data_IF_639288959746
#
_entry.id   IF_639288959746
#
_cell.length_a   1.000
_cell.length_b   1.000
_cell.length_c   1.000
_cell.angle_alpha   90.00
_cell.angle_beta   90.00
_cell.angle_gamma   90.00
#
_symmetry.space_group_name_H-M   'P 1'
#
loop_
_entity.id
_entity.type
_entity.pdbx_description
1 polymer ?
#
# COMPACT_ATOMS: atom_id res chain seq x y z
N UNK A 1 6.19 21.22 -2.29
CA UNK A 1 6.33 20.32 -0.77
C UNK A 1 7.06 19.58 -1.05
N UNK A 2 7.99 18.98 -0.27
CA UNK A 2 8.88 18.36 -0.42
C UNK A 2 8.32 16.83 0.39
N UNK A 3 7.93 15.20 -0.41
CA UNK A 3 7.53 14.34 -0.09
C UNK A 3 8.27 14.07 1.37
N UNK A 4 7.49 13.30 2.19
CA UNK A 4 8.24 12.69 3.33
C UNK A 4 8.46 11.33 3.04
N UNK A 5 7.75 10.67 1.52
CA UNK A 5 8.15 9.24 1.52
C UNK A 5 8.74 9.07 0.05
N UNK A 6 9.61 8.29 -0.08
CA UNK A 6 9.85 7.44 -0.91
C UNK A 6 8.75 6.98 -1.41
N UNK A 7 8.04 7.19 -2.56
CA UNK A 7 6.90 6.32 -2.98
C UNK A 7 7.89 4.91 -4.22
N UNK A 8 7.75 3.36 -3.87
CA UNK A 8 7.64 2.73 -4.94
C UNK A 8 6.93 2.22 -5.29
N UNK A 9 6.84 1.74 -6.53
CA UNK A 9 5.54 1.02 -7.10
C UNK A 9 5.75 -0.44 -7.06
N UNK A 10 4.82 -1.25 -6.78
CA UNK A 10 5.17 -3.05 -7.21
C UNK A 10 3.91 -3.40 -7.68
N UNK A 11 4.10 -4.17 -8.44
CA UNK A 11 2.96 -5.37 -9.34
C UNK A 11 3.38 -6.85 -9.50
N UNK A 12 2.32 -7.39 -8.60
CA UNK A 12 2.66 -8.53 -8.22
C UNK A 12 1.31 -9.37 -8.71
N UNK A 13 1.63 -10.76 -9.13
CA UNK A 13 0.24 -11.58 -9.55
C UNK A 13 -0.57 -11.63 -7.91
N UNK A 14 -2.06 -11.52 -8.63
CA UNK A 14 -3.05 -11.61 -7.73
C UNK A 14 -3.34 -13.50 -7.25
N UNK A 15 -4.06 -13.87 -6.30
CA UNK A 15 -4.50 -15.15 -5.94
C UNK A 15 -5.32 -15.75 -7.26
N UNK A 16 -5.15 -16.78 -7.42
CA UNK A 16 -5.63 -17.68 -8.49
C UNK A 16 -7.28 -18.24 -8.69
N UNK A 17 -7.16 -18.80 -7.20
CA UNK A 17 -8.97 -19.16 -6.61
C UNK A 17 -9.54 -17.99 -6.78
N UNK A 18 -10.77 -17.98 -7.42
CA UNK A 18 -11.90 -17.32 -7.83
C UNK A 18 -13.11 -18.05 -6.52
N UNK A 19 -14.11 -16.92 -6.65
CA UNK A 19 -15.33 -17.44 -5.82
C UNK A 19 -16.10 -17.98 -6.77
N UNK A 20 -16.44 -17.35 -7.66
CA UNK A 20 -17.03 -17.35 -9.27
C UNK A 20 -16.55 -17.97 -10.28
N UNK A 21 -17.17 -18.68 -11.45
CA UNK A 21 -17.31 -18.81 -12.37
C UNK A 21 -17.22 -17.79 -13.68
N UNK A 22 -15.99 -17.80 -14.27
CA UNK A 22 -16.51 -16.49 -14.98
C UNK A 22 -15.81 -15.06 -14.44
N UNK A 23 -15.15 -15.63 -12.81
CA UNK A 23 -14.14 -14.37 -12.79
C UNK A 23 -13.63 -13.58 -13.42
N UNK A 24 -12.96 -13.92 -14.51
CA UNK A 24 -12.13 -13.13 -15.36
C UNK A 24 -12.94 -13.08 -16.94
N UNK A 25 -12.39 -12.31 -17.77
CA UNK A 25 -13.01 -12.07 -18.65
C UNK A 25 -12.94 -13.06 -19.82
N UNK A 26 -11.94 -13.64 -20.02
CA UNK A 26 -11.37 -13.87 -21.16
C UNK A 26 -11.27 -16.05 -20.66
N UNK A 27 -10.15 -16.61 -19.94
CA UNK A 27 -9.74 -17.58 -19.40
C UNK A 27 -10.29 -17.75 -17.82
N UNK A 28 -10.31 -18.98 -17.13
CA UNK A 28 -10.30 -18.93 -15.83
C UNK A 28 -8.85 -18.89 -14.77
N UNK A 29 -8.05 -19.22 -16.24
CA UNK A 29 -6.44 -19.42 -15.98
C UNK A 29 -5.44 -17.49 -15.74
N UNK A 30 -6.49 -16.57 -16.42
CA UNK A 30 -6.16 -15.08 -16.01
C UNK A 30 -5.27 -14.63 -15.19
N UNK A 31 -4.18 -13.74 -15.28
CA UNK A 31 -3.50 -13.53 -13.68
C UNK A 31 -4.08 -12.19 -13.81
N UNK A 32 -4.94 -11.74 -12.31
CA UNK A 32 -5.22 -10.50 -12.05
C UNK A 32 -3.64 -9.59 -11.42
N UNK A 33 -3.31 -8.93 -11.77
CA UNK A 33 -2.38 -8.15 -11.53
C UNK A 33 -2.80 -7.28 -10.08
N UNK A 34 -2.09 -7.41 -8.87
CA UNK A 34 -2.19 -6.66 -8.07
C UNK A 34 -0.96 -6.00 -8.07
N UNK A 35 -1.87 -4.36 -8.35
CA UNK A 35 -0.31 -3.19 -7.97
C UNK A 35 -0.09 -2.99 -6.49
N UNK A 36 0.50 -2.48 -6.18
CA UNK A 36 0.75 -1.89 -4.69
C UNK A 36 1.89 -1.05 -4.39
N UNK A 37 1.25 0.34 -4.01
CA UNK A 37 1.98 1.82 -4.21
C UNK A 37 2.91 1.21 -2.38
N UNK A 38 3.94 1.11 -2.10
CA UNK A 38 4.92 1.41 -0.94
C UNK A 38 5.87 2.64 -0.74
N UNK A 39 5.33 3.12 0.43
CA UNK A 39 5.83 4.34 1.01
C UNK A 39 6.33 4.22 2.33
N UNK A 40 8.23 4.57 1.89
CA UNK A 40 9.47 4.64 2.75
C UNK A 40 9.40 5.46 3.21
N UNK A 41 9.66 6.66 4.81
CA UNK A 41 9.93 7.21 5.23
C UNK A 41 11.40 7.62 5.10
N UNK A 42 11.60 8.93 4.55
CA UNK A 42 13.04 9.39 3.88
C UNK A 42 13.79 9.51 5.12
N UNK A 43 13.16 9.77 6.50
CA UNK A 43 14.00 10.29 7.60
C UNK A 43 14.33 9.05 8.86
N UNK A 44 13.76 7.87 8.12
CA UNK A 44 14.04 6.77 8.83
C UNK A 44 15.34 6.14 9.39
N UNK A 45 15.78 5.66 10.40
CA UNK A 45 16.61 5.63 11.23
C UNK A 45 17.02 4.18 10.31
N UNK A 46 18.56 4.86 10.64
CA UNK A 46 19.34 3.71 10.38
C UNK A 46 20.60 3.06 11.30
N UNK A 47 20.08 1.44 11.76
CA UNK A 47 19.38 0.68 11.34
C UNK A 47 18.15 1.17 11.85
N UNK A 48 16.82 0.67 11.14
CA UNK A 48 15.52 0.51 11.06
C UNK A 48 15.55 -0.07 12.90
N UNK A 49 14.48 0.35 13.64
CA UNK A 49 14.46 -0.34 14.99
C UNK A 49 13.52 -1.56 14.50
N UNK A 50 13.75 -2.75 15.72
CA UNK A 50 12.71 -4.10 15.39
C UNK A 50 11.37 -4.32 15.81
N UNK A 51 10.88 -3.15 16.37
CA UNK A 51 9.30 -2.35 16.98
C UNK A 51 9.06 -1.23 15.63
N UNK A 52 9.74 -1.68 14.85
CA UNK A 52 8.76 -0.88 13.59
C UNK A 52 7.68 -1.12 13.12
N UNK A 53 6.89 -0.50 12.47
CA UNK A 53 5.66 -0.47 12.35
C UNK A 53 5.69 -1.34 10.53
N UNK A 54 4.93 -2.01 10.55
CA UNK A 54 4.16 -2.04 8.90
C UNK A 54 3.03 -1.75 8.25
N UNK A 55 2.58 -1.13 8.22
CA UNK A 55 1.53 -0.87 7.82
C UNK A 55 0.72 -1.41 6.33
N UNK A 56 0.05 -2.24 6.26
CA UNK A 56 -0.45 -2.66 5.06
C UNK A 56 -2.26 -1.81 4.93
N UNK A 57 -2.48 -1.72 4.08
CA UNK A 57 -3.62 -0.52 3.86
C UNK A 57 -4.46 -1.19 2.64
N UNK A 58 -5.75 -1.67 2.25
CA UNK A 58 -6.50 -2.04 1.35
C UNK A 58 -7.72 -0.80 0.72
N UNK A 59 -7.52 -0.24 -0.03
CA UNK A 59 -8.98 0.46 -0.59
C UNK A 59 -10.20 -0.07 -0.69
N UNK A 60 -11.41 1.03 0.05
CA UNK A 60 -12.66 0.36 -0.23
C UNK A 60 -13.05 1.01 -1.74
N UNK A 61 -14.22 0.24 -2.32
CA UNK A 61 -14.18 0.10 -3.95
C UNK A 61 -14.96 1.47 -4.15
N UNK A 62 -14.27 2.21 -4.92
CA UNK A 62 -15.12 3.69 -5.49
C UNK A 62 -14.16 4.95 -5.59
N UNK A 63 -13.02 4.40 -4.42
CA UNK A 63 -12.12 5.26 -4.47
C UNK A 63 -11.01 5.34 -5.12
N UNK A 64 -9.90 6.33 -5.83
CA UNK A 64 -8.68 6.49 -6.73
C UNK A 64 -7.86 6.56 -4.98
N UNK A 65 -6.59 6.07 -5.06
CA UNK A 65 -5.87 5.54 -3.75
C UNK A 65 -5.41 6.96 -3.22
N UNK A 66 -5.37 7.60 -4.40
CA UNK A 66 -4.75 9.45 -4.37
C UNK A 66 -5.42 10.28 -3.30
N UNK A 67 -6.34 9.82 -3.38
CA UNK A 67 -7.72 10.54 -2.33
C UNK A 67 -6.92 10.13 -0.94
N UNK A 68 -6.72 9.36 -0.55
CA UNK A 68 -6.01 9.22 0.90
C UNK A 68 -4.62 9.08 0.69
N UNK A 69 -4.06 9.67 0.19
CA UNK A 69 -2.26 9.89 0.30
C UNK A 69 -1.84 10.72 1.31
N UNK A 70 -2.62 12.04 1.57
CA UNK A 70 -2.69 13.08 2.33
C UNK A 70 -2.76 12.20 3.96
N UNK A 71 -3.64 11.49 4.04
CA UNK A 71 -3.93 10.61 4.91
C UNK A 71 -2.84 10.15 5.92
N UNK A 72 -1.96 9.38 4.98
CA UNK A 72 -1.00 8.70 5.81
C UNK A 72 0.23 9.48 5.68
N UNK A 73 0.34 10.51 5.16
CA UNK A 73 1.81 11.62 4.90
C UNK A 73 1.58 12.39 6.11
N UNK A 74 0.90 13.32 6.07
CA UNK A 74 0.58 14.24 7.08
C UNK A 74 0.33 13.62 8.26
N UNK A 75 -1.40 13.18 8.20
CA UNK A 75 -1.68 12.69 9.74
C UNK A 75 -1.05 11.30 10.37
N UNK A 76 -1.21 10.53 10.61
CA UNK A 76 -0.81 9.29 10.69
C UNK A 76 0.62 9.44 11.03
N UNK A 77 1.61 9.37 10.17
CA UNK A 77 2.80 9.40 10.26
C UNK A 77 3.40 9.97 11.43
N UNK A 78 2.90 11.88 11.41
CA UNK A 78 2.97 12.98 12.23
C UNK A 78 2.41 12.18 13.69
N UNK A 79 1.31 11.94 13.54
CA UNK A 79 1.49 11.23 14.47
C UNK A 79 2.23 10.18 15.75
N UNK A 80 2.15 9.17 14.73
CA UNK A 80 3.02 8.10 15.05
C UNK A 80 4.62 8.45 15.67
N UNK A 81 4.73 9.13 15.08
CA UNK A 81 6.35 9.75 15.11
C UNK A 81 6.08 10.88 16.36
N UNK A 82 5.22 11.43 17.06
CA UNK A 82 4.77 12.38 18.15
C UNK A 82 4.72 11.01 19.27
N UNK A 83 4.22 9.93 19.40
CA UNK A 83 4.67 8.99 20.41
C UNK A 83 5.47 8.05 20.50
N UNK A 84 6.32 8.74 19.44
CA UNK A 84 8.19 7.68 19.14
C UNK A 84 8.03 6.32 18.66
N UNK A 85 6.59 5.93 18.13
CA UNK A 85 6.12 4.90 17.25
C UNK A 85 6.97 4.83 15.87
N UNK A 86 7.55 4.30 15.21
CA UNK A 86 8.82 4.28 14.37
C UNK A 86 7.78 3.52 13.24
N UNK A 87 7.42 3.92 11.77
CA UNK A 87 7.28 3.39 10.78
C UNK A 87 7.73 2.86 10.41
N UNK A 88 8.31 1.62 9.47
CA UNK A 88 8.70 1.25 8.18
C UNK A 88 8.77 1.49 7.53
N UNK A 89 7.23 0.79 7.02
CA UNK A 89 6.72 0.99 5.71
C UNK A 89 5.40 1.06 6.05
N UNK A 90 4.95 1.70 4.55
CA UNK A 90 3.13 1.63 4.43
C UNK A 90 3.11 1.33 3.12
N UNK A 91 2.16 0.24 2.96
CA UNK A 91 1.96 -0.67 1.81
C UNK A 91 0.44 -0.26 0.98
N UNK A 92 -0.01 0.15 -0.09
CA UNK A 92 -1.39 0.49 0.19
C UNK A 92 -1.76 -0.40 -1.14
N UNK A 93 -2.55 -1.65 -1.06
CA UNK A 93 -3.19 -2.61 -2.12
C UNK A 93 -4.19 -1.90 -3.17
N UNK A 94 -4.23 -2.24 -4.11
CA UNK A 94 -5.45 -1.60 -4.98
C UNK A 94 -5.71 -3.03 -6.11
N UNK A 95 -6.65 -3.41 -5.84
CA UNK A 95 -7.63 -4.35 -6.46
C UNK A 95 -7.96 -3.69 -8.36
N UNK A 96 -6.91 -3.66 -9.22
CA UNK A 96 -7.12 -3.02 -10.65
C UNK A 96 -8.32 -3.92 -11.30
N UNK A 97 -9.94 -3.46 -11.68
CA UNK A 97 -10.50 -3.48 -12.44
C UNK A 97 -10.41 -4.13 -14.08
N UNK A 98 -9.92 -4.94 -14.14
CA UNK A 98 -9.89 -5.21 -16.00
C UNK A 98 -11.17 -4.23 -16.43
#
# INVERSE_FOLDING_TARGET
>A
MASTFKAIEHVIPDQHIREYPNGTKHQEEDIFQLPIKQFIPINSLSPVPENSLNIIWVYGSGFPKETYEPLWEEDLYCNLLSRNVHTRSIRVAYCSNQ
#
